data_IF_526485208675
#
_entry.id   IF_526485208675
#
_cell.length_a   1.000
_cell.length_b   1.000
_cell.length_c   1.000
_cell.angle_alpha   90.00
_cell.angle_beta   90.00
_cell.angle_gamma   90.00
#
_symmetry.space_group_name_H-M   'P 1'
#
loop_
_entity.id
_entity.type
_entity.pdbx_description
1 polymer ?
#
# COMPACT_ATOMS: atom_id res chain seq x y z
N UNK A 1 -10.81 14.01 -10.01
CA UNK A 1 -9.61 15.45 -10.71
C UNK A 1 -8.50 14.19 -11.41
N UNK A 2 -7.74 14.95 -12.61
CA UNK A 2 -6.96 14.08 -13.43
C UNK A 2 -6.07 15.30 -13.77
N UNK A 3 -4.57 15.01 -12.99
CA UNK A 3 -3.53 15.81 -13.57
C UNK A 3 -3.18 16.60 -14.90
N UNK A 4 -3.54 15.17 -15.98
CA UNK A 4 -3.07 14.84 -17.29
C UNK A 4 -4.78 14.30 -18.02
N UNK A 5 -4.76 14.77 -19.28
CA UNK A 5 -6.18 14.22 -20.28
C UNK A 5 -5.38 14.09 -21.63
N UNK A 6 -6.02 12.69 -22.60
CA UNK A 6 -5.51 12.94 -23.46
C UNK A 6 -6.53 13.61 -24.47
N UNK A 7 -5.73 14.40 -25.29
CA UNK A 7 -6.27 15.01 -26.20
C UNK A 7 -6.34 15.09 -27.40
N UNK A 8 -7.90 14.80 -28.13
CA UNK A 8 -8.16 13.96 -29.42
C UNK A 8 -7.91 14.51 -30.91
N UNK A 9 -7.11 16.20 -30.52
CA UNK A 9 -7.05 16.95 -31.79
C UNK A 9 -5.25 17.07 -31.82
N UNK A 10 -4.29 16.49 -30.83
CA UNK A 10 -3.09 16.81 -30.55
C UNK A 10 -2.40 15.35 -30.66
N UNK A 11 -3.48 14.12 -30.49
CA UNK A 11 -2.98 12.82 -30.40
C UNK A 11 -1.74 12.56 -29.64
N UNK A 12 -1.75 13.56 -28.45
CA UNK A 12 -0.81 13.12 -27.12
C UNK A 12 -1.67 13.22 -26.06
N UNK A 13 -1.49 12.89 -24.82
CA UNK A 13 -1.66 13.10 -23.62
C UNK A 13 -0.72 14.52 -22.92
N UNK A 14 -1.27 15.36 -22.47
CA UNK A 14 -1.30 16.79 -22.14
C UNK A 14 -1.76 16.98 -20.10
N UNK A 15 -0.75 17.41 -19.89
CA UNK A 15 -1.04 18.46 -18.70
C UNK A 15 -2.17 20.04 -18.88
N UNK A 16 -2.44 20.14 -18.03
CA UNK A 16 -3.54 21.57 -18.36
C UNK A 16 -2.28 22.85 -18.86
N UNK A 17 -1.02 22.83 -18.96
CA UNK A 17 -0.40 24.28 -19.31
C UNK A 17 0.46 23.77 -20.53
N UNK A 18 0.56 22.75 -20.58
CA UNK A 18 0.82 21.97 -22.05
C UNK A 18 -0.48 22.44 -23.09
N UNK A 19 -1.65 21.80 -22.37
CA UNK A 19 -2.88 21.88 -23.32
C UNK A 19 -3.05 23.44 -23.82
N UNK A 20 -2.81 24.08 -23.14
CA UNK A 20 -3.21 25.87 -23.09
C UNK A 20 -2.42 26.22 -24.38
N UNK A 21 -0.92 25.87 -23.96
CA UNK A 21 0.19 26.00 -25.03
C UNK A 21 0.08 25.95 -26.73
N UNK A 22 0.02 24.37 -26.78
CA UNK A 22 0.34 24.07 -27.75
C UNK A 22 -1.24 23.78 -28.27
N UNK A 23 -2.66 24.45 -28.03
CA UNK A 23 -3.84 25.10 -28.40
C UNK A 23 -3.61 26.16 -28.76
N UNK A 24 -2.75 26.97 -28.45
CA UNK A 24 -3.05 29.05 -28.21
C UNK A 24 -4.65 29.11 -27.93
N UNK A 25 -4.98 28.45 -26.38
CA UNK A 25 -6.42 28.79 -26.20
C UNK A 25 -6.04 29.55 -24.95
N UNK A 26 -6.84 30.67 -24.98
CA UNK A 26 -7.30 32.00 -23.67
C UNK A 26 -8.36 30.97 -23.04
N UNK A 27 -8.03 31.98 -21.52
CA UNK A 27 -8.69 30.84 -20.17
C UNK A 27 -10.36 30.87 -20.35
N UNK A 28 -11.18 31.98 -21.33
CA UNK A 28 -12.50 31.82 -21.58
C UNK A 28 -13.19 30.84 -22.85
N UNK A 29 -12.17 30.47 -24.02
CA UNK A 29 -12.29 29.42 -24.66
C UNK A 29 -12.14 27.87 -23.96
N UNK A 30 -11.06 27.99 -23.14
CA UNK A 30 -10.80 26.28 -22.85
C UNK A 30 -11.68 25.84 -22.76
N UNK A 31 -12.56 26.18 -21.60
CA UNK A 31 -13.57 24.50 -21.71
C UNK A 31 -14.48 23.85 -22.22
N UNK A 32 -15.24 25.31 -23.52
CA UNK A 32 -15.94 24.29 -24.60
C UNK A 32 -15.04 23.47 -25.13
N UNK A 33 -13.57 23.92 -25.65
CA UNK A 33 -12.60 23.09 -26.38
C UNK A 33 -12.55 21.66 -25.56
N UNK A 34 -12.09 21.61 -24.17
CA UNK A 34 -11.32 20.95 -23.41
C UNK A 34 -12.66 19.91 -23.52
N UNK A 35 -13.95 19.91 -23.58
CA UNK A 35 -15.33 19.35 -23.32
C UNK A 35 -15.36 18.38 -24.50
N UNK A 36 -15.08 18.74 -25.58
CA UNK A 36 -15.12 18.10 -27.01
C UNK A 36 -13.45 17.37 -27.05
N UNK A 37 -12.34 18.28 -26.79
CA UNK A 37 -11.17 17.14 -27.78
C UNK A 37 -10.71 16.18 -26.00
N UNK A 38 -10.79 16.43 -25.36
CA UNK A 38 -9.98 15.88 -24.36
C UNK A 38 -10.95 14.36 -23.62
N UNK A 39 -10.10 13.61 -23.63
CA UNK A 39 -10.39 12.17 -23.12
C UNK A 39 -10.04 11.36 -21.72
N UNK A 40 -10.39 11.06 -20.98
CA UNK A 40 -9.47 9.91 -20.05
C UNK A 40 -8.21 9.24 -21.08
N UNK A 41 -7.13 9.26 -20.39
CA UNK A 41 -6.21 8.43 -21.27
C UNK A 41 -6.31 7.05 -20.69
N UNK A 42 -7.28 6.71 -20.03
CA UNK A 42 -7.51 4.96 -19.06
C UNK A 42 -8.81 4.69 -19.63
N UNK A 43 -9.79 5.09 -18.65
CA UNK A 43 -11.07 4.91 -18.93
C UNK A 43 -12.19 5.51 -20.40
N UNK A 44 -11.21 6.19 -21.67
CA UNK A 44 -11.74 7.09 -22.03
C UNK A 44 -12.73 8.06 -22.06
N UNK A 45 -13.35 8.04 -21.05
CA UNK A 45 -14.33 8.87 -20.50
C UNK A 45 -14.42 10.25 -20.93
N UNK A 46 -15.22 10.57 -22.09
CA UNK A 46 -15.08 12.24 -22.74
C UNK A 46 -16.23 13.07 -22.00
N UNK A 47 -15.86 14.07 -22.56
CA UNK A 47 -16.98 15.08 -21.66
C UNK A 47 -15.97 15.96 -20.78
N UNK A 48 -14.65 15.68 -20.40
CA UNK A 48 -13.90 16.26 -19.58
C UNK A 48 -13.76 17.65 -19.49
N UNK A 49 -13.72 18.54 -18.25
CA UNK A 49 -13.79 20.22 -18.24
C UNK A 49 -12.33 20.68 -17.70
N UNK A 50 -11.54 21.54 -18.56
CA UNK A 50 -10.66 22.04 -17.87
C UNK A 50 -10.90 23.10 -16.23
N UNK A 51 -10.39 22.95 -15.51
CA UNK A 51 -10.66 23.62 -13.89
C UNK A 51 -9.36 24.28 -13.78
N UNK A 52 -9.61 25.58 -13.80
CA UNK A 52 -8.63 26.64 -13.41
C UNK A 52 -7.52 26.68 -12.41
N UNK A 53 -6.41 27.26 -11.98
CA UNK A 53 -5.52 27.03 -11.06
C UNK A 53 -6.60 28.32 -10.00
N UNK A 54 -6.77 28.00 -8.52
CA UNK A 54 -6.98 29.08 -8.02
C UNK A 54 -6.27 29.20 -6.84
N UNK A 55 -5.61 30.86 -6.59
CA UNK A 55 -5.06 30.80 -5.02
C UNK A 55 -6.35 31.37 -3.55
N UNK A 56 -5.94 30.75 -2.92
CA UNK A 56 -6.73 31.59 -1.50
C UNK A 56 -5.29 31.72 -0.69
N UNK A 57 -5.56 32.40 0.68
CA UNK A 57 -4.59 32.45 1.94
C UNK A 57 -4.76 31.16 2.48
N UNK A 58 -3.46 30.53 2.15
CA UNK A 58 -2.60 29.44 2.50
C UNK A 58 -3.11 27.80 1.70
N UNK A 59 -3.62 28.41 0.55
CA UNK A 59 -4.08 27.38 -0.41
C UNK A 59 -3.79 27.38 -1.51
N UNK A 60 -3.12 27.03 -2.64
CA UNK A 60 -2.51 26.62 -4.03
C UNK A 60 -3.43 25.71 -4.66
N UNK A 61 -4.56 25.89 -5.25
CA UNK A 61 -5.31 24.40 -6.37
C UNK A 61 -4.51 24.96 -7.61
N UNK A 62 -4.03 23.66 -8.40
CA UNK A 62 -3.48 23.43 -9.54
C UNK A 62 -4.57 23.61 -10.87
N UNK A 63 -4.43 24.10 -11.65
CA UNK A 63 -4.68 23.78 -12.92
C UNK A 63 -5.16 21.96 -13.29
N UNK A 64 -6.05 21.59 -13.32
CA UNK A 64 -6.61 19.80 -13.87
C UNK A 64 -7.50 19.85 -14.75
N UNK A 65 -7.96 18.37 -15.08
CA UNK A 65 -8.98 18.41 -15.73
C UNK A 65 -10.05 17.52 -14.71
N UNK A 66 -11.13 17.67 -15.01
CA UNK A 66 -12.41 17.04 -13.95
C UNK A 66 -13.11 16.26 -15.47
N UNK A 67 -13.27 15.18 -15.16
CA UNK A 67 -13.95 14.00 -15.63
C UNK A 67 -16.05 14.11 -15.15
N UNK A 68 -17.15 14.58 -14.97
CA UNK A 68 -18.26 14.48 -14.09
C UNK A 68 -19.22 14.02 -15.01
N UNK A 69 -19.89 12.25 -14.70
CA UNK A 69 -21.32 11.74 -14.51
C UNK A 69 -21.93 12.46 -14.36
N UNK A 70 -23.47 11.91 -14.51
CA UNK A 70 -24.56 12.12 -14.11
C UNK A 70 -24.77 11.99 -12.95
N UNK A 71 -24.14 11.24 -11.96
CA UNK A 71 -24.03 10.78 -10.25
C UNK A 71 -22.79 11.79 -10.28
N UNK A 72 -22.07 13.13 -10.32
CA UNK A 72 -20.84 13.24 -10.02
C UNK A 72 -19.72 12.82 -10.40
N UNK A 73 -19.37 11.51 -10.78
CA UNK A 73 -18.49 10.59 -10.85
C UNK A 73 -18.24 10.12 -12.44
N UNK A 74 -17.55 10.92 -13.31
CA UNK A 74 -17.67 9.95 -14.60
C UNK A 74 -16.80 8.75 -15.16
N UNK A 75 -15.70 8.49 -14.12
CA UNK A 75 -14.89 7.74 -14.34
C UNK A 75 -15.56 5.91 -14.09
N UNK A 76 -14.89 4.89 -14.76
CA UNK A 76 -15.59 3.49 -14.97
C UNK A 76 -15.05 3.30 -13.01
N UNK A 77 -15.32 2.60 -12.11
CA UNK A 77 -14.95 2.06 -10.97
C UNK A 77 -13.20 1.54 -11.10
N UNK A 78 -13.04 1.18 -12.10
CA UNK A 78 -11.67 0.37 -12.39
C UNK A 78 -11.02 1.61 -12.73
N UNK A 79 -10.88 2.68 -13.14
CA UNK A 79 -10.31 3.52 -13.41
C UNK A 79 -9.12 4.10 -12.37
N UNK A 80 -7.88 4.39 -12.31
CA UNK A 80 -7.65 4.86 -11.51
C UNK A 80 -7.69 6.65 -11.13
N UNK A 81 -8.43 7.13 -12.28
CA UNK A 81 -9.04 8.43 -11.77
C UNK A 81 -11.11 8.26 -11.06
N UNK A 82 -11.02 6.90 -10.57
CA UNK A 82 -12.58 6.84 -10.18
C UNK A 82 -12.79 7.27 -8.95
N UNK A 83 -13.36 8.16 -8.52
CA UNK A 83 -14.01 8.83 -7.50
C UNK A 83 -12.75 9.90 -7.04
N UNK A 84 -12.71 11.04 -6.30
CA UNK A 84 -11.96 12.30 -6.29
C UNK A 84 -10.67 11.48 -5.46
N UNK A 85 -10.19 9.89 -5.52
CA UNK A 85 -8.88 9.71 -5.97
C UNK A 85 -8.01 9.88 -6.59
N UNK A 86 -7.68 11.14 -6.50
CA UNK A 86 -6.45 11.66 -6.42
C UNK A 86 -6.23 11.82 -5.14
N UNK A 87 -5.75 10.51 -4.02
CA UNK A 87 -5.43 10.06 -2.54
C UNK A 87 -4.29 10.38 -3.39
N UNK A 88 -3.15 10.86 -2.20
CA UNK A 88 -1.80 11.14 -2.24
C UNK A 88 -1.16 10.01 -2.85
N UNK A 89 -1.79 8.42 -2.80
CA UNK A 89 -0.88 7.42 -3.18
C UNK A 89 -1.06 7.52 -5.20
N UNK A 90 -2.37 7.51 -5.74
CA UNK A 90 -2.42 8.05 -7.09
C UNK A 90 -1.68 9.06 -8.25
N UNK A 91 -1.71 10.04 -6.54
CA UNK A 91 -0.60 11.51 -7.29
C UNK A 91 0.92 11.32 -6.87
N UNK A 92 1.15 9.89 -6.26
CA UNK A 92 2.88 9.61 -5.99
C UNK A 92 3.75 8.77 -7.29
N UNK A 93 1.76 7.85 -7.93
CA UNK A 93 2.07 6.79 -8.99
C UNK A 93 2.40 7.58 -10.57
N UNK A 94 1.71 8.53 -10.43
CA UNK A 94 1.32 9.76 -11.71
C UNK A 94 3.09 10.21 -11.74
N UNK A 95 3.34 9.41 -12.83
CA UNK A 95 5.16 9.39 -12.78
C UNK A 95 5.37 11.14 -13.98
N UNK A 96 5.50 12.08 -12.82
CA UNK A 96 5.92 13.42 -13.92
C UNK A 96 7.07 13.46 -13.38
N UNK A 97 8.40 13.39 -14.62
CA UNK A 97 9.40 13.71 -14.64
C UNK A 97 9.86 15.25 -14.60
N UNK A 98 9.60 16.32 -15.12
CA UNK A 98 9.53 17.51 -14.57
C UNK A 98 9.55 17.96 -13.11
N UNK A 99 8.94 17.64 -12.72
CA UNK A 99 9.21 18.10 -11.10
C UNK A 99 10.24 17.05 -9.83
N UNK A 100 10.42 15.60 -10.81
CA UNK A 100 11.11 14.97 -10.12
C UNK A 100 12.59 14.93 -9.67
N UNK A 101 13.24 15.57 -8.92
CA UNK A 101 14.60 16.12 -8.34
C UNK A 101 15.59 14.63 -8.47
N UNK A 102 15.47 13.49 -8.21
CA UNK A 102 16.09 12.30 -7.66
C UNK A 102 16.77 11.91 -8.34
N UNK A 103 18.07 11.58 -8.88
CA UNK A 103 18.68 10.58 -9.46
C UNK A 103 18.39 9.75 -10.41
N UNK A 104 17.77 8.63 -9.80
CA UNK A 104 16.77 7.72 -10.73
C UNK A 104 15.65 8.09 -11.00
N UNK A 105 14.56 8.87 -10.74
CA UNK A 105 13.76 9.61 -11.12
C UNK A 105 14.34 10.34 -12.91
N UNK A 106 15.54 10.63 -12.94
CA UNK A 106 16.81 11.43 -14.12
C UNK A 106 16.72 9.95 -14.82
N UNK A 107 17.18 8.88 -14.29
CA UNK A 107 17.37 7.87 -15.13
C UNK A 107 16.57 7.33 -15.75
N UNK A 108 15.34 7.23 -14.70
CA UNK A 108 13.84 6.76 -15.78
C UNK A 108 13.54 7.55 -16.94
N UNK A 109 13.75 8.89 -16.37
CA UNK A 109 13.32 9.66 -17.18
C UNK A 109 14.16 9.85 -18.90
N UNK A 110 15.21 9.51 -18.87
CA UNK A 110 15.97 9.36 -19.88
C UNK A 110 15.98 8.23 -20.85
N UNK A 111 15.64 7.49 -19.88
CA UNK A 111 15.51 5.80 -20.43
C UNK A 111 13.86 5.60 -21.34
N UNK A 112 12.91 6.67 -20.99
CA UNK A 112 11.52 6.59 -21.34
C UNK A 112 11.86 7.57 -22.60
N UNK A 113 12.41 8.74 -22.75
CA UNK A 113 12.89 9.98 -23.82
C UNK A 113 13.86 9.24 -24.80
N UNK A 114 15.00 8.40 -24.59
CA UNK A 114 15.28 7.38 -25.51
C UNK A 114 15.03 6.55 -26.11
N UNK A 115 13.47 5.76 -25.55
CA UNK A 115 12.39 5.00 -26.02
C UNK A 115 11.45 5.47 -27.03
N UNK A 116 11.33 6.86 -26.65
CA UNK A 116 10.54 7.65 -27.73
C UNK A 116 11.15 7.90 -28.73
N UNK A 117 12.89 8.50 -28.67
CA UNK A 117 13.48 8.99 -29.37
C UNK A 117 13.88 7.78 -30.65
N UNK A 118 13.96 6.93 -30.26
CA UNK A 118 14.63 5.35 -31.39
C UNK A 118 12.97 5.08 -31.78
N UNK A 119 12.15 5.28 -31.46
CA UNK A 119 10.83 4.66 -31.92
C UNK A 119 10.22 3.17 -31.60
N UNK A 120 11.13 2.69 -30.33
CA UNK A 120 10.91 2.02 -29.53
C UNK A 120 8.98 1.78 -29.12
N UNK A 121 8.91 2.61 -28.61
CA UNK A 121 7.26 3.06 -28.43
C UNK A 121 7.17 3.88 -28.52
N UNK A 122 5.75 4.55 -28.70
CA UNK A 122 4.92 5.85 -28.75
C UNK A 122 4.23 6.31 -27.62
N UNK A 123 3.92 7.44 -27.55
CA UNK A 123 2.74 7.56 -26.21
C UNK A 123 1.48 7.22 -27.20
N UNK A 124 1.20 7.05 -28.05
CA UNK A 124 -0.29 5.79 -28.09
C UNK A 124 -0.03 4.91 -27.32
N UNK A 125 1.34 4.22 -27.20
CA UNK A 125 1.48 2.43 -27.11
C UNK A 125 1.45 3.00 -25.21
N UNK A 126 1.91 3.42 -24.49
CA UNK A 126 1.98 4.15 -23.55
C UNK A 126 0.43 3.76 -22.65
N UNK A 127 -0.41 4.64 -23.93
CA UNK A 127 -2.15 5.35 -23.60
C UNK A 127 -2.26 3.66 -23.61
N UNK A 128 -2.02 3.03 -24.58
CA UNK A 128 -2.99 1.05 -25.21
C UNK A 128 -2.91 0.38 -24.05
N UNK A 129 -1.24 0.52 -23.25
CA UNK A 129 -0.73 -0.86 -22.09
C UNK A 129 -1.78 0.00 -20.98
N UNK A 130 -2.22 1.55 -20.35
CA UNK A 130 -2.46 1.82 -19.73
C UNK A 130 -4.35 1.08 -19.62
N UNK A 131 -4.76 1.63 -21.10
CA UNK A 131 -5.77 0.67 -21.55
C UNK A 131 -6.05 -0.66 -21.29
N UNK A 132 -5.18 -1.27 -21.57
CA UNK A 132 -4.83 -2.88 -21.43
C UNK A 132 -4.97 -3.06 -20.24
N UNK A 133 -4.26 -2.46 -18.90
CA UNK A 133 -4.37 -2.68 -17.56
C UNK A 133 -5.71 -1.98 -17.15
N UNK A 134 -6.51 -1.52 -17.86
CA UNK A 134 -7.76 -1.18 -17.41
C UNK A 134 -8.91 -1.94 -17.64
N UNK A 135 -8.27 -2.71 -18.91
CA UNK A 135 -9.27 -3.69 -19.47
C UNK A 135 -9.49 -5.10 -18.43
N UNK A 136 -8.43 -5.34 -18.48
CA UNK A 136 -7.95 -6.07 -17.23
C UNK A 136 -8.42 -6.27 -16.19
N UNK A 137 -8.63 -5.09 -15.45
CA UNK A 137 -9.27 -4.83 -14.06
C UNK A 137 -10.62 -4.68 -14.49
N UNK A 138 -11.26 -4.49 -15.43
CA UNK A 138 -12.85 -3.96 -15.73
C UNK A 138 -13.03 -5.91 -15.73
N UNK A 139 -12.38 -6.69 -16.23
CA UNK A 139 -12.67 -8.59 -16.71
C UNK A 139 -12.59 -9.12 -15.48
N UNK A 140 -11.76 -9.18 -14.42
CA UNK A 140 -11.48 -9.38 -13.00
C UNK A 140 -11.24 -8.64 -12.02
N UNK A 141 -12.27 -8.40 -11.19
CA UNK A 141 -12.47 -8.20 -9.64
C UNK A 141 -12.71 -8.85 -8.51
N UNK A 142 -12.59 -8.89 -7.43
CA UNK A 142 -13.12 -9.66 -6.51
C UNK A 142 -13.76 -8.43 -5.00
N UNK A 143 -14.67 -8.99 -4.35
CA UNK A 143 -15.26 -8.26 -3.53
C UNK A 143 -13.99 -9.11 -1.91
N UNK A 144 -13.87 -7.79 -1.20
CA UNK A 144 -12.70 -8.07 0.20
C UNK A 144 -13.72 -8.34 0.92
N UNK A 145 -14.30 -9.97 1.34
CA UNK A 145 -15.15 -10.79 2.19
C UNK A 145 -14.61 -10.34 3.89
N UNK A 146 -12.90 -10.04 3.96
CA UNK A 146 -12.62 -10.32 5.11
C UNK A 146 -12.80 -9.13 6.17
N UNK A 147 -13.23 -9.26 7.24
CA UNK A 147 -13.66 -8.01 8.22
C UNK A 147 -12.99 -7.80 8.91
N UNK A 148 -13.09 -6.50 9.27
CA UNK A 148 -11.93 -5.22 10.38
C UNK A 148 -11.60 -5.92 11.30
N UNK A 149 -12.89 -6.27 12.08
CA UNK A 149 -12.06 -7.14 13.68
C UNK A 149 -11.31 -7.98 13.30
N UNK A 150 -11.77 -9.29 12.66
CA UNK A 150 -10.55 -10.02 12.15
C UNK A 150 -9.35 -10.10 11.83
N UNK A 151 -9.18 -8.52 10.65
CA UNK A 151 -8.10 -8.57 10.36
C UNK A 151 -7.23 -7.28 11.34
N UNK A 152 -7.74 -6.99 12.58
CA UNK A 152 -6.89 -6.31 13.16
C UNK A 152 -6.46 -7.26 14.14
N UNK A 153 -6.95 -8.44 14.79
CA UNK A 153 -6.49 -9.38 15.32
C UNK A 153 -5.56 -10.17 14.36
N UNK A 154 -5.46 -10.67 13.16
CA UNK A 154 -4.74 -10.83 12.33
C UNK A 154 -3.06 -10.18 12.26
N UNK A 155 -3.58 -8.53 12.46
CA UNK A 155 -2.75 -7.51 12.24
C UNK A 155 -1.55 -7.45 14.04
N UNK A 156 -2.31 -7.54 14.80
CA UNK A 156 -2.09 -8.12 16.60
C UNK A 156 -0.92 -8.80 16.48
N UNK A 157 -1.14 -10.26 15.97
CA UNK A 157 -0.97 -11.27 16.10
C UNK A 157 0.69 -11.46 15.19
N UNK A 158 0.60 -10.58 13.93
CA UNK A 158 1.83 -10.90 13.29
C UNK A 158 2.91 -9.73 13.90
N UNK A 159 2.26 -8.89 14.52
CA UNK A 159 3.01 -7.91 15.46
C UNK A 159 4.09 -8.26 16.74
N UNK A 160 3.44 -9.40 16.76
CA UNK A 160 4.05 -10.06 18.38
C UNK A 160 5.16 -10.35 18.70
N UNK A 161 6.43 -9.62 19.46
CA UNK A 161 7.77 -9.87 19.77
C UNK A 161 8.48 -11.02 19.64
N UNK A 162 9.36 -11.52 19.20
CA UNK A 162 9.99 -12.49 18.81
C UNK A 162 8.88 -13.56 18.21
N UNK A 163 8.23 -12.92 17.09
CA UNK A 163 7.28 -14.05 16.51
C UNK A 163 8.14 -15.22 15.41
N UNK A 164 9.00 -14.60 15.11
CA UNK A 164 10.13 -15.54 14.52
C UNK A 164 10.49 -16.99 15.21
N UNK A 165 10.06 -16.96 16.31
CA UNK A 165 10.28 -18.40 17.33
C UNK A 165 9.42 -19.12 16.52
N UNK A 166 8.06 -18.71 16.27
CA UNK A 166 7.38 -19.44 15.75
C UNK A 166 7.51 -20.79 14.85
N UNK A 167 8.52 -19.52 13.70
CA UNK A 167 9.06 -20.40 12.80
C UNK A 167 9.78 -21.21 12.78
N UNK A 168 11.34 -21.45 13.98
CA UNK A 168 12.26 -21.52 14.33
C UNK A 168 12.01 -22.94 15.01
N UNK A 169 11.01 -22.57 15.87
CA UNK A 169 10.63 -24.21 17.07
C UNK A 169 9.20 -24.09 17.06
N UNK A 170 9.21 -25.63 16.84
CA UNK A 170 8.30 -25.92 16.44
C UNK A 170 7.30 -26.71 18.07
N UNK A 171 8.07 -26.47 18.98
CA UNK A 171 7.80 -26.91 20.46
C UNK A 171 8.52 -25.88 21.47
N UNK A 172 7.50 -24.71 21.34
CA UNK A 172 8.32 -23.39 22.51
C UNK A 172 7.13 -23.95 23.80
N UNK A 173 8.81 -24.21 24.47
CA UNK A 173 8.11 -24.79 25.95
C UNK A 173 7.67 -23.93 26.52
N UNK A 174 6.33 -23.84 27.58
CA UNK A 174 5.31 -23.74 27.94
C UNK A 174 5.73 -23.08 29.83
N UNK A 175 5.11 -22.00 29.69
CA UNK A 175 5.19 -21.47 31.16
C UNK A 175 5.40 -22.28 31.65
N UNK A 176 5.93 -22.70 32.89
CA UNK A 176 5.38 -23.85 34.12
C UNK A 176 6.20 -22.69 35.27
N UNK A 177 5.42 -22.38 36.58
CA UNK A 177 5.54 -21.56 37.53
C UNK A 177 6.78 -21.89 38.46
N UNK A 178 7.58 -23.12 38.18
CA UNK A 178 8.57 -23.38 38.74
C UNK A 178 9.68 -22.73 38.19
N UNK A 179 9.39 -22.10 36.66
CA UNK A 179 10.43 -21.42 36.37
C UNK A 179 10.96 -20.30 36.26
N UNK A 180 9.83 -19.68 37.07
CA UNK A 180 9.35 -18.59 38.06
C UNK A 180 10.68 -18.58 38.48
N UNK A 181 11.29 -18.90 39.62
CA UNK A 181 11.86 -19.45 41.03
C UNK A 181 13.30 -19.39 40.48
N UNK A 182 13.69 -19.65 39.19
CA UNK A 182 14.99 -19.25 38.42
C UNK A 182 15.90 -18.02 39.07
N UNK A 183 17.27 -18.34 39.93
CA UNK A 183 17.47 -16.64 40.11
C UNK A 183 17.94 -15.96 38.49
N UNK A 184 17.46 -14.49 38.17
CA UNK A 184 17.91 -13.94 37.14
C UNK A 184 16.31 -14.50 36.18
N UNK A 185 15.32 -14.82 36.56
CA UNK A 185 13.94 -15.37 35.63
C UNK A 185 13.55 -13.54 35.20
N UNK A 186 13.50 -13.41 33.68
CA UNK A 186 13.13 -12.52 33.06
C UNK A 186 11.56 -12.17 32.80
N UNK A 187 10.73 -11.96 33.22
CA UNK A 187 9.27 -12.22 33.55
C UNK A 187 8.97 -11.25 32.15
N UNK A 188 9.64 -9.71 31.44
CA UNK A 188 8.86 -9.75 30.52
C UNK A 188 9.50 -10.36 28.87
N UNK A 189 10.56 -11.16 29.22
CA UNK A 189 10.87 -12.35 28.23
C UNK A 189 9.91 -13.68 27.96
N UNK A 190 9.44 -13.92 29.22
CA UNK A 190 8.97 -15.28 29.27
C UNK A 190 7.13 -14.96 28.80
N UNK A 191 6.77 -13.85 29.18
CA UNK A 191 5.41 -13.44 28.64
C UNK A 191 5.52 -13.18 27.56
N UNK A 192 6.41 -12.24 26.64
CA UNK A 192 6.16 -12.34 25.34
C UNK A 192 6.65 -13.78 24.52
N UNK A 193 7.45 -14.60 24.98
CA UNK A 193 7.51 -15.97 24.62
C UNK A 193 5.97 -16.64 24.58
N UNK A 194 5.42 -16.74 25.71
CA UNK A 194 4.81 -17.91 26.26
C UNK A 194 2.96 -17.06 25.13
N UNK A 195 3.11 -15.97 24.90
CA UNK A 195 2.18 -15.41 23.89
C UNK A 195 2.57 -15.60 22.35
N UNK A 196 3.50 -15.59 21.94
CA UNK A 196 4.04 -16.34 20.77
C UNK A 196 4.07 -18.13 20.84
N UNK A 197 3.97 -18.24 21.76
CA UNK A 197 3.24 -20.10 22.03
C UNK A 197 1.71 -19.94 21.90
N UNK A 198 1.27 -18.99 22.45
CA UNK A 198 -0.37 -18.91 22.37
C UNK A 198 -0.85 -18.99 21.10
N UNK A 199 -0.16 -17.91 20.07
CA UNK A 199 -0.34 -18.13 18.45
C UNK A 199 0.31 -18.71 17.52
N UNK A 200 1.31 -19.27 18.32
CA UNK A 200 2.33 -20.29 17.83
C UNK A 200 1.95 -20.68 15.96
N UNK A 201 -0.05 -21.38 16.17
CA UNK A 201 -0.37 -22.07 14.74
C UNK A 201 -0.49 -20.85 13.94
N UNK A 202 -1.54 -19.48 14.55
CA UNK A 202 -1.60 -18.66 13.82
C UNK A 202 -0.57 -18.08 12.98
N UNK A 203 0.59 -17.94 13.82
CA UNK A 203 1.73 -17.10 13.53
C UNK A 203 2.53 -17.97 11.99
N UNK A 204 2.41 -19.39 12.27
CA UNK A 204 2.72 -20.01 10.97
C UNK A 204 1.87 -20.18 9.60
N UNK A 205 0.93 -19.67 9.62
CA UNK A 205 -0.28 -19.91 9.13
C UNK A 205 -0.17 -18.78 8.16
N UNK A 206 0.15 -17.44 8.89
CA UNK A 206 0.52 -16.36 8.32
C UNK A 206 1.88 -16.23 7.10
N UNK A 207 2.99 -16.84 8.05
CA UNK A 207 4.30 -17.49 7.62
C UNK A 207 3.98 -18.06 6.21
N UNK A 208 3.31 -19.38 6.28
CA UNK A 208 2.90 -20.26 5.10
C UNK A 208 2.21 -19.26 3.65
N UNK A 209 1.35 -18.18 4.07
CA UNK A 209 0.13 -17.86 3.43
C UNK A 209 1.74 -16.66 2.56
N UNK A 210 2.84 -16.53 3.28
CA UNK A 210 4.16 -15.33 3.27
C UNK A 210 3.37 -14.08 3.09
N UNK A 211 2.07 -14.04 4.44
CA UNK A 211 1.33 -12.88 4.56
C UNK A 211 1.87 -11.89 6.07
N UNK A 212 2.61 -10.70 5.76
CA UNK A 212 2.88 -9.97 7.00
C UNK A 212 2.14 -9.28 7.38
N UNK A 213 2.34 -8.52 8.83
CA UNK A 213 2.18 -7.51 9.34
C UNK A 213 1.42 -6.21 8.48
N UNK A 214 2.52 -5.80 7.73
CA UNK A 214 2.80 -4.61 6.67
C UNK A 214 1.72 -5.00 5.42
N UNK A 215 1.37 -5.92 5.19
CA UNK A 215 0.47 -6.47 4.38
C UNK A 215 -1.33 -6.39 4.64
N UNK A 216 -1.55 -6.84 5.91
CA UNK A 216 -2.43 -6.76 7.03
C UNK A 216 -2.80 -4.88 7.11
N UNK A 217 -1.84 -3.89 7.69
CA UNK A 217 -2.21 -2.96 7.90
C UNK A 217 -2.29 -2.15 6.77
N UNK A 218 -1.71 -2.73 5.37
CA UNK A 218 -2.41 -2.18 4.13
C UNK A 218 -3.68 -2.68 3.50
N UNK A 219 -4.08 -3.68 3.81
CA UNK A 219 -5.48 -4.18 3.35
C UNK A 219 -6.35 -3.13 4.73
N UNK A 220 -6.12 -3.30 5.67
CA UNK A 220 -7.37 -2.49 7.15
C UNK A 220 -7.14 -1.07 6.12
N UNK A 221 -5.96 -0.20 5.48
CA UNK A 221 -5.94 1.11 5.23
C UNK A 221 -7.21 1.26 4.09
N UNK A 222 -7.26 -0.08 3.34
CA UNK A 222 -7.74 0.10 1.76
C UNK A 222 -9.30 0.16 2.62
N UNK A 223 -9.87 -0.70 3.54
CA UNK A 223 -10.98 -0.48 4.05
C UNK A 223 -11.77 0.56 4.53
N UNK A 224 -10.77 1.46 5.31
CA UNK A 224 -11.37 2.31 6.46
C UNK A 224 -10.84 3.74 5.34
N UNK A 225 -10.54 3.68 4.65
CA UNK A 225 -10.40 4.86 3.37
C UNK A 225 -11.44 5.16 2.53
N UNK A 226 -12.60 4.33 2.92
CA UNK A 226 -13.60 3.96 1.99
C UNK A 226 -13.42 3.82 0.68
N UNK A 227 -12.67 3.00 0.31
CA UNK A 227 -12.30 2.79 -1.19
C UNK A 227 -13.44 1.53 -1.35
N UNK A 228 -14.40 1.20 -1.14
CA UNK A 228 -14.91 0.14 -1.61
C UNK A 228 -13.95 -1.03 -1.11
N UNK A 229 -14.90 -2.06 -1.36
CA UNK A 229 -14.32 -3.40 -1.26
C UNK A 229 -14.18 -4.25 -2.37
N UNK A 230 -14.18 -3.90 -3.72
CA UNK A 230 -13.90 -4.20 -4.97
C UNK A 230 -12.40 -3.77 -5.19
N UNK A 231 -11.54 -4.70 -5.34
CA UNK A 231 -10.13 -5.00 -5.58
C UNK A 231 -9.99 -5.55 -6.97
N UNK A 232 -8.86 -5.33 -7.66
CA UNK A 232 -8.25 -6.64 -8.65
C UNK A 232 -8.29 -7.67 -8.39
N UNK A 233 -8.50 -8.39 -9.17
CA UNK A 233 -7.87 -10.04 -9.18
C UNK A 233 -6.28 -10.29 -8.95
N UNK A 234 -5.69 -10.31 -8.59
CA UNK A 234 -4.12 -10.62 -9.10
C UNK A 234 -3.85 -11.35 -9.94
N UNK A 235 -4.37 -12.67 -9.93
CA UNK A 235 -4.47 -13.72 -10.79
C UNK A 235 -4.28 -13.61 -12.15
N UNK A 236 -5.29 -12.15 -12.81
CA UNK A 236 -4.71 -11.62 -13.92
C UNK A 236 -3.72 -11.02 -14.67
N UNK A 237 -3.09 -11.13 -14.00
CA UNK A 237 -1.90 -10.47 -14.08
C UNK A 237 -0.18 -10.81 -12.98
N UNK A 238 -0.52 -12.22 -13.04
CA UNK A 238 0.41 -12.96 -12.07
C UNK A 238 1.46 -13.22 -13.56
N UNK A 239 1.19 -13.24 -14.37
CA UNK A 239 2.26 -13.58 -15.52
C UNK A 239 3.22 -12.37 -15.84
N UNK A 240 2.51 -11.38 -15.87
CA UNK A 240 2.66 -10.20 -16.25
C UNK A 240 3.30 -9.36 -15.33
N UNK A 241 2.99 -9.47 -14.02
CA UNK A 241 4.04 -8.85 -13.17
C UNK A 241 5.45 -9.71 -13.01
N UNK A 242 5.59 -11.02 -12.98
CA UNK A 242 6.83 -11.78 -12.63
C UNK A 242 6.97 -11.67 -13.92
N UNK A 243 7.17 -10.98 -15.13
CA UNK A 243 7.96 -10.90 -15.99
C UNK A 243 8.35 -9.36 -15.82
N UNK A 244 7.48 -8.55 -15.35
CA UNK A 244 8.28 -7.50 -15.40
C UNK A 244 8.89 -6.99 -14.59
N UNK A 245 9.28 -8.11 -12.79
CA UNK A 245 9.64 -8.15 -11.81
C UNK A 245 10.80 -8.64 -12.30
N UNK A 246 11.12 -9.84 -13.29
CA UNK A 246 12.17 -10.39 -13.82
C UNK A 246 13.13 -9.25 -14.71
N UNK A 247 12.43 -8.74 -15.43
CA UNK A 247 13.13 -7.29 -16.26
C UNK A 247 13.78 -6.39 -15.53
N UNK A 248 12.92 -6.07 -14.70
CA UNK A 248 13.50 -5.07 -13.73
C UNK A 248 14.67 -5.67 -12.90
N UNK A 249 14.77 -6.62 -12.38
CA UNK A 249 15.80 -7.56 -12.07
C UNK A 249 17.20 -7.52 -12.63
N UNK A 250 16.85 -7.77 -14.28
CA UNK A 250 17.63 -8.08 -15.31
C UNK A 250 18.60 -6.76 -15.41
N UNK A 251 17.53 -5.22 -15.61
CA UNK A 251 17.79 -4.08 -15.85
C UNK A 251 18.98 -3.79 -14.67
N UNK A 252 18.51 -3.46 -13.61
CA UNK A 252 19.23 -3.55 -12.30
C UNK A 252 20.15 -4.16 -11.89
N UNK A 253 20.76 -5.19 -12.44
CA UNK A 253 21.68 -6.03 -12.43
C UNK A 253 22.80 -5.35 -13.39
N UNK A 254 22.44 -5.15 -14.87
CA UNK A 254 23.16 -5.39 -15.81
C UNK A 254 23.73 -3.53 -16.09
N UNK A 255 23.01 -3.06 -16.12
CA UNK A 255 22.77 -1.28 -16.44
C UNK A 255 23.52 -0.72 -15.57
N UNK A 256 24.76 -0.45 -16.22
CA UNK A 256 25.71 0.76 -15.61
C UNK A 256 24.74 1.80 -14.55
N UNK A 257 24.22 2.42 -14.87
CA UNK A 257 23.16 3.76 -14.66
C UNK A 257 22.73 3.03 -12.92
N UNK A 258 22.45 1.84 -12.77
CA UNK A 258 21.89 1.74 -11.43
C UNK A 258 22.56 0.67 -10.69
N UNK A 259 24.16 0.83 -11.24
CA UNK A 259 25.56 0.86 -10.52
C UNK A 259 25.68 1.42 -9.06
N UNK A 260 25.10 2.93 -9.05
CA UNK A 260 25.16 3.74 -8.05
C UNK A 260 24.59 3.35 -6.74
N UNK A 261 25.05 3.60 -5.76
CA UNK A 261 24.17 3.14 -4.41
C UNK A 261 22.96 3.94 -3.98
N UNK A 262 23.12 4.99 -4.60
CA UNK A 262 21.86 6.02 -4.45
C UNK A 262 20.77 5.48 -5.33
N UNK A 263 20.79 4.96 -6.84
CA UNK A 263 19.54 4.64 -7.65
C UNK A 263 19.70 2.92 -7.34
N UNK A 264 20.48 2.35 -7.03
CA UNK A 264 20.28 0.94 -6.48
C UNK A 264 19.31 0.70 -5.58
N UNK A 265 19.65 1.34 -4.14
CA UNK A 265 19.05 1.65 -3.03
C UNK A 265 17.27 2.10 -3.29
N UNK A 266 16.88 2.78 -4.30
CA UNK A 266 15.62 3.15 -4.91
C UNK A 266 14.99 2.10 -5.96
N UNK A 267 16.01 1.21 -6.38
CA UNK A 267 15.00 0.81 -7.23
C UNK A 267 14.52 -0.01 -7.35
N UNK A 268 14.55 -0.69 -6.17
CA UNK A 268 13.96 -1.78 -5.48
C UNK A 268 12.39 -1.22 -5.61
N UNK A 269 11.21 -2.20 -5.87
CA UNK A 269 9.95 -2.16 -6.09
C UNK A 269 9.45 -1.05 -6.29
N UNK A 270 10.09 0.28 -7.12
CA UNK A 270 9.44 1.71 -7.28
C UNK A 270 8.61 1.64 -8.56
N UNK A 271 7.84 2.29 -8.51
CA UNK A 271 6.67 2.19 -9.27
C UNK A 271 7.10 2.71 -10.58
N UNK A 272 7.74 3.51 -10.55
CA UNK A 272 8.61 4.11 -12.19
C UNK A 272 9.21 3.25 -13.25
N UNK A 273 10.10 2.27 -12.50
CA UNK A 273 11.06 1.79 -12.96
C UNK A 273 9.54 0.16 -13.41
N UNK A 274 8.99 -0.66 -12.84
CA UNK A 274 8.14 -1.06 -12.65
C UNK A 274 6.98 -0.83 -13.98
N UNK A 275 6.79 0.52 -14.11
CA UNK A 275 6.13 1.62 -15.30
C UNK A 275 6.85 1.24 -16.62
N UNK A 276 7.71 1.50 -16.53
CA UNK A 276 9.03 1.45 -17.75
C UNK A 276 9.38 0.00 -18.02
N UNK A 277 9.18 -1.15 -17.34
CA UNK A 277 9.62 -2.15 -17.77
C UNK A 277 8.49 -3.26 -18.34
N UNK A 278 7.01 -2.61 -17.86
CA UNK A 278 6.16 -2.55 -17.89
C UNK A 278 5.66 -2.34 -19.84
N UNK A 279 6.36 -1.03 -19.99
CA UNK A 279 5.75 -0.67 -21.07
C UNK A 279 6.72 -1.16 -21.98
N UNK A 280 8.09 -1.62 -21.87
CA UNK A 280 8.76 -2.34 -22.88
C UNK A 280 8.22 -3.87 -22.93
N UNK A 281 7.73 -4.27 -22.20
CA UNK A 281 7.41 -6.10 -22.03
C UNK A 281 5.75 -5.61 -23.01
N UNK A 282 4.76 -4.80 -22.45
CA UNK A 282 4.09 -4.17 -23.33
C UNK A 282 4.22 -4.82 -24.73
N UNK A 283 4.78 -3.48 -25.36
CA UNK A 283 5.28 -3.55 -26.60
C UNK A 283 5.92 -4.61 -27.36
N UNK A 284 6.50 -5.46 -26.41
CA UNK A 284 7.19 -6.47 -26.91
C UNK A 284 6.38 -7.80 -27.03
N UNK A 285 4.57 -7.76 -26.69
CA UNK A 285 3.98 -8.74 -26.73
C UNK A 285 4.03 -10.13 -25.28
N UNK A 286 4.49 -9.03 -24.41
CA UNK A 286 5.65 -9.78 -23.14
C UNK A 286 6.25 -10.65 -22.96
N UNK A 287 7.40 -10.61 -24.35
CA UNK A 287 8.30 -11.70 -24.46
C UNK A 287 9.73 -10.65 -23.62
N UNK A 288 10.15 -11.64 -22.99
CA UNK A 288 11.24 -10.95 -22.30
C UNK A 288 12.46 -10.69 -23.09
N UNK A 289 12.72 -11.47 -24.22
CA UNK A 289 13.98 -11.42 -24.53
C UNK A 289 14.06 -10.10 -25.40
N UNK A 290 12.91 -10.05 -26.71
CA UNK A 290 12.38 -9.21 -27.20
C UNK A 290 12.11 -7.54 -26.12
N UNK A 291 11.97 -7.55 -25.16
CA UNK A 291 11.86 -6.13 -24.41
C UNK A 291 13.25 -6.21 -23.86
N UNK A 292 14.33 -7.44 -23.56
CA UNK A 292 15.78 -6.91 -23.11
C UNK A 292 16.40 -6.49 -24.39
N UNK A 293 16.07 -6.50 -26.33
CA UNK A 293 16.46 -6.39 -27.07
C UNK A 293 16.23 -4.76 -27.12
N UNK A 294 14.76 -4.42 -27.00
CA UNK A 294 14.32 -3.46 -26.93
C UNK A 294 15.16 -2.10 -25.74
N UNK A 295 15.38 -3.13 -25.11
CA UNK A 295 15.94 -2.03 -23.43
C UNK A 295 17.93 -1.76 -23.95
N UNK A 296 18.29 -2.68 -25.02
CA UNK A 296 19.66 -2.72 -25.28
C UNK A 296 19.98 -1.45 -26.54
N UNK A 297 18.86 -1.54 -27.07
CA UNK A 297 18.78 -0.36 -27.90
C UNK A 297 18.82 0.85 -27.45
N UNK A 298 17.12 1.24 -26.11
CA UNK A 298 17.66 2.62 -25.35
C UNK A 298 18.92 2.79 -24.74
N UNK A 299 19.36 1.85 -23.98
CA UNK A 299 20.47 1.72 -23.06
C UNK A 299 21.98 2.45 -23.73
N UNK A 300 22.28 2.33 -24.94
CA UNK A 300 22.77 2.63 -26.07
C UNK A 300 23.07 4.02 -26.49
N UNK A 301 21.59 4.95 -26.35
CA UNK A 301 21.27 5.78 -26.72
C UNK A 301 22.45 6.84 -25.75
N UNK A 302 23.23 8.11 -26.09
CA UNK A 302 24.24 8.79 -25.32
C UNK A 302 23.46 9.67 -25.13
N UNK A 303 22.73 10.70 -26.10
CA UNK A 303 22.09 11.43 -25.91
C UNK A 303 20.87 11.67 -25.95
N UNK A 304 19.68 12.25 -25.82
CA UNK A 304 18.48 12.45 -25.87
C UNK A 304 18.15 14.17 -26.54
N UNK A 305 17.75 14.11 -27.43
CA UNK A 305 17.44 15.37 -27.87
C UNK A 305 16.35 16.27 -27.57
N UNK A 306 15.10 15.81 -27.21
CA UNK A 306 13.70 16.22 -26.62
C UNK A 306 13.32 15.40 -25.08
N UNK A 307 13.71 15.82 -23.87
CA UNK A 307 13.62 15.38 -22.19
C UNK A 307 12.75 15.90 -21.62
N UNK A 308 11.63 16.41 -22.43
CA UNK A 308 9.79 16.49 -22.38
C UNK A 308 9.34 16.08 -23.27
N UNK A 309 9.68 15.29 -24.09
CA UNK A 309 9.15 14.48 -24.90
C UNK A 309 8.32 12.74 -24.14
N UNK A 310 8.84 12.28 -23.74
CA UNK A 310 8.46 11.24 -22.18
C UNK A 310 8.16 11.94 -20.88
N UNK A 311 7.66 13.46 -20.78
CA UNK A 311 7.26 13.93 -19.36
C UNK A 311 6.71 12.84 -18.86
N UNK A 312 5.88 11.84 -19.00
CA UNK A 312 4.42 10.94 -18.43
C UNK A 312 5.29 9.42 -19.20
N UNK A 313 5.03 8.33 -18.14
CA UNK A 313 5.05 6.87 -18.42
C UNK A 313 3.69 6.92 -18.23
N UNK A 314 2.54 7.42 -17.06
CA UNK A 314 1.67 7.38 -16.36
C UNK A 314 1.18 5.94 -15.34
N UNK A 315 0.50 5.86 -14.69
CA UNK A 315 0.45 5.12 -13.44
C UNK A 315 0.63 3.95 -13.56
N UNK A 316 1.80 3.44 -11.99
CA UNK A 316 2.05 2.26 -12.12
C UNK A 316 1.15 1.10 -12.58
N UNK A 317 1.34 0.18 -13.53
CA UNK A 317 0.09 -0.53 -13.85
C UNK A 317 -0.67 -1.80 -12.60
N UNK A 318 0.36 -1.58 -11.59
CA UNK A 318 0.22 -3.03 -10.66
C UNK A 318 0.16 -1.68 -8.98
N UNK A 319 -0.82 -0.87 -9.42
CA UNK A 319 -1.21 -0.14 -8.54
C UNK A 319 -1.81 -1.26 -7.62
N UNK A 320 -1.53 -1.36 -6.21
CA UNK A 320 -2.44 -1.92 -5.08
C UNK A 320 -2.42 -3.19 -5.83
N UNK A 321 -1.34 -4.21 -6.30
CA UNK A 321 -1.42 -5.12 -6.63
C UNK A 321 -1.05 -6.59 -5.53
N UNK A 322 0.07 -5.71 -4.43
CA UNK A 322 0.56 -6.39 -3.31
C UNK A 322 -0.53 -6.56 -2.39
N UNK A 323 -1.51 -5.48 -2.01
CA UNK A 323 -2.78 -5.62 -1.13
C UNK A 323 -3.54 -6.43 -2.10
N UNK A 324 -3.82 -7.02 -3.20
CA UNK A 324 -4.73 -7.93 -3.74
C UNK A 324 -4.20 -9.04 -3.93
N UNK A 325 -3.00 -9.18 -4.07
CA UNK A 325 -2.39 -10.90 -3.46
C UNK A 325 -2.74 -11.42 -1.95
N UNK A 326 -2.15 -10.31 -1.40
CA UNK A 326 -2.55 -10.28 0.01
C UNK A 326 -3.76 -10.69 0.56
N UNK A 327 -4.74 -10.04 0.43
CA UNK A 327 -6.57 -10.16 0.60
C UNK A 327 -6.89 -11.58 -0.50
N UNK A 328 -6.15 -12.01 -1.35
CA UNK A 328 -6.52 -13.34 -2.16
C UNK A 328 -6.23 -14.45 -1.11
N UNK A 329 -4.56 -14.74 -1.09
CA UNK A 329 -4.40 -15.85 -0.15
C UNK A 329 -4.76 -15.53 1.66
N UNK A 330 -5.39 -14.21 1.71
CA UNK A 330 -6.44 -14.65 3.09
C UNK A 330 -7.67 -15.19 3.01
N UNK A 331 -8.41 -14.74 1.86
CA UNK A 331 -9.83 -14.68 1.81
C UNK A 331 -9.57 -16.56 1.31
N UNK A 332 -8.61 -17.13 0.60
CA UNK A 332 -8.71 -18.54 -0.19
C UNK A 332 -8.13 -19.33 1.07
N UNK A 333 -7.79 -18.93 2.16
CA UNK A 333 -7.20 -19.64 3.01
C UNK A 333 -8.15 -19.75 4.31
N UNK A 334 -9.00 -19.12 3.96
CA UNK A 334 -10.20 -18.40 5.46
C UNK A 334 -11.46 -19.54 5.36
N UNK A 335 -11.25 -19.88 6.94
CA UNK A 335 -11.35 -19.17 7.80
C UNK A 335 -10.01 -19.41 8.45
N UNK A 336 -9.29 -18.62 8.64
CA UNK A 336 -7.88 -18.60 9.59
C UNK A 336 -8.07 -18.71 11.01
N UNK A 337 -7.82 -19.83 11.82
CA UNK A 337 -8.01 -19.51 12.93
C UNK A 337 -7.18 -18.62 14.00
N UNK A 338 -7.62 -18.46 14.95
CA UNK A 338 -6.46 -17.41 16.12
C UNK A 338 -7.82 -17.06 17.21
N UNK A 339 -7.02 -16.67 18.40
CA UNK A 339 -7.43 -16.69 19.60
C UNK A 339 -7.01 -15.39 19.87
N UNK A 340 -8.40 -14.24 20.31
CA UNK A 340 -8.45 -13.26 20.89
C UNK A 340 -7.64 -12.90 22.61
N UNK A 341 -6.41 -13.12 22.31
CA UNK A 341 -5.87 -13.34 23.21
C UNK A 341 -4.99 -12.26 23.50
N UNK A 342 -4.33 -11.47 24.33
CA UNK A 342 -3.53 -10.58 24.19
C UNK A 342 -2.30 -10.43 25.20
N UNK A 343 -1.36 -9.69 25.21
CA UNK A 343 -0.31 -9.51 26.12
C UNK A 343 -0.38 -10.02 27.60
N UNK A 344 -1.47 -8.80 28.20
CA UNK A 344 -1.96 -8.57 29.47
C UNK A 344 -2.95 -9.93 29.95
N UNK A 345 -3.33 -10.63 29.32
CA UNK A 345 -4.62 -11.70 29.57
C UNK A 345 -3.46 -12.87 29.84
N UNK A 346 -2.26 -13.00 28.56
CA UNK A 346 -1.41 -14.22 28.93
C UNK A 346 -0.39 -13.83 30.40
N UNK A 347 0.03 -12.51 30.45
CA UNK A 347 0.71 -12.23 31.96
C UNK A 347 -0.04 -12.46 33.30
N UNK A 348 -1.63 -11.85 33.18
CA UNK A 348 -2.46 -12.64 34.44
C UNK A 348 -2.60 -13.68 34.33
N UNK A 349 -2.97 -14.94 33.57
CA UNK A 349 -2.38 -16.23 33.64
C UNK A 349 -1.47 -16.39 34.06
N UNK A 350 -0.06 -16.13 33.70
CA UNK A 350 1.15 -16.78 34.62
C UNK A 350 0.98 -16.31 35.92
N UNK A 351 0.58 -15.08 35.97
CA UNK A 351 0.99 -14.51 37.71
C UNK A 351 -0.04 -15.14 38.36
N UNK A 352 -1.34 -15.65 37.74
CA UNK A 352 -2.36 -16.38 38.32
C UNK A 352 -1.70 -18.09 38.86
N UNK A 353 -1.20 -18.66 37.86
CA UNK A 353 -0.37 -19.85 37.80
C UNK A 353 0.79 -19.35 38.97
N UNK A 354 1.41 -18.68 39.09
CA UNK A 354 2.30 -18.13 40.08
C UNK A 354 1.65 -18.51 41.87
N UNK A 355 1.33 -17.48 41.56
CA UNK A 355 0.50 -16.90 42.99
C UNK A 355 -0.23 -18.46 43.63
N UNK A 356 -0.40 -19.43 42.75
CA UNK A 356 -1.46 -20.44 42.94
C UNK A 356 -0.14 -21.73 43.38
N UNK A 357 0.68 -21.86 42.11
CA UNK A 357 1.66 -22.91 42.73
C UNK A 357 2.76 -22.49 43.97
N UNK A 358 2.63 -20.78 44.54
CA UNK A 358 3.63 -20.49 45.73
C UNK A 358 2.33 -21.02 47.22
N UNK A 359 1.02 -20.84 47.16
CA UNK A 359 0.23 -21.14 48.02
C UNK A 359 0.22 -22.45 47.93
N UNK A 360 0.47 -23.43 47.11
CA UNK A 360 0.75 -24.67 47.31
C UNK A 360 2.03 -25.79 47.94
N UNK A 361 2.80 -24.62 47.65
CA UNK A 361 4.22 -24.94 48.31
C UNK A 361 3.62 -25.26 50.02
N UNK A 362 4.81 -26.26 50.37
CA UNK A 362 4.06 -27.22 51.85
C UNK A 362 5.29 -26.28 53.02
N UNK A 363 6.72 -26.15 52.26
CA UNK A 363 7.64 -25.24 52.77
C UNK A 363 8.23 -24.47 52.55
N UNK A 364 8.53 -22.76 52.07
CA UNK A 364 8.42 -21.78 51.32
C UNK A 364 9.95 -21.77 51.86
N UNK A 365 11.33 -22.67 51.19
CA UNK A 365 12.61 -22.24 51.43
C UNK A 365 13.63 -22.02 49.96
N UNK A 366 14.06 -21.04 50.44
CA UNK A 366 13.94 -19.66 50.54
C UNK A 366 13.06 -19.04 49.89
N UNK A 367 12.62 -17.63 50.62
CA UNK A 367 11.31 -16.93 49.78
C UNK A 367 11.54 -16.54 48.41
N UNK A 368 10.49 -17.14 47.69
CA UNK A 368 10.69 -17.24 46.20
C UNK A 368 10.11 -15.65 46.26
N UNK A 369 11.18 -15.01 45.04
CA UNK A 369 10.99 -13.98 44.56
C UNK A 369 9.93 -13.27 44.08
N UNK A 370 9.27 -11.81 45.15
CA UNK A 370 7.71 -11.55 45.16
C UNK A 370 7.66 -11.29 43.22
N UNK A 371 6.71 -11.67 42.71
CA UNK A 371 5.70 -10.62 42.31
C UNK A 371 6.38 -9.33 41.74
N UNK A 372 7.44 -9.14 40.39
CA UNK A 372 7.39 -7.78 40.14
C UNK A 372 6.34 -7.09 39.75
N UNK A 373 6.20 -5.70 39.79
CA UNK A 373 4.84 -4.86 39.16
C UNK A 373 4.61 -5.29 37.99
N UNK A 374 3.25 -5.74 37.57
CA UNK A 374 2.50 -5.80 36.25
C UNK A 374 3.28 -4.63 35.34
N UNK A 375 3.60 -5.77 34.39
CA UNK A 375 4.11 -5.00 32.60
C UNK A 375 2.90 -4.16 31.82
N UNK A 376 2.30 -5.42 31.30
CA UNK A 376 1.44 -5.35 30.42
C UNK A 376 -0.45 -4.87 31.14
N UNK A 377 -0.37 -5.43 32.24
CA UNK A 377 -1.67 -5.52 32.44
C UNK A 377 -1.66 -3.96 33.01
N UNK A 378 -0.74 -3.52 33.56
CA UNK A 378 -0.81 -1.29 34.05
C UNK A 378 -0.95 -1.05 32.66
N UNK A 379 0.59 -1.15 31.57
CA UNK A 379 -0.30 -0.45 30.16
C UNK A 379 -1.44 -0.71 29.60
N UNK A 380 -2.15 -1.87 29.81
CA UNK A 380 -3.31 -1.79 28.65
C UNK A 380 -4.03 -1.12 29.87
N UNK A 381 -4.25 -1.06 31.05
CA UNK A 381 -5.39 -0.19 32.08
C UNK A 381 -4.89 1.44 31.64
N UNK A 382 -3.82 1.98 31.62
CA UNK A 382 -3.76 3.05 31.30
C UNK A 382 -4.05 3.22 29.74
N UNK A 383 -4.39 2.59 29.21
CA UNK A 383 -4.74 2.45 27.35
C UNK A 383 -6.00 2.55 27.40
N UNK A 384 -6.87 1.77 28.06
CA UNK A 384 -8.37 2.07 28.54
C UNK A 384 -8.54 3.11 29.09
N UNK A 385 -8.12 3.48 30.10
CA UNK A 385 -8.37 5.22 30.51
C UNK A 385 -8.33 5.99 29.56
N UNK A 386 -7.45 5.98 29.06
CA UNK A 386 -7.04 7.19 28.14
C UNK A 386 -8.04 7.04 26.61
N UNK A 387 -8.69 6.14 26.61
CA UNK A 387 -9.91 5.77 25.43
C UNK A 387 -10.80 6.43 25.81
N UNK A 388 -11.36 5.74 27.15
CA UNK A 388 -12.28 6.73 27.75
C UNK A 388 -12.55 7.66 27.81
N UNK A 389 -10.89 8.48 28.66
CA UNK A 389 -11.20 10.22 28.39
C UNK A 389 -11.28 10.86 27.06
N UNK A 390 -10.87 10.36 26.00
CA UNK A 390 -10.74 10.70 24.74
C UNK A 390 -12.24 10.53 23.97
N UNK A 391 -13.02 9.50 24.83
CA UNK A 391 -14.16 9.08 24.22
C UNK A 391 -15.60 10.43 24.59
N UNK A 392 -15.20 10.27 25.99
CA UNK A 392 -16.13 11.41 26.67
C UNK A 392 -15.51 12.96 26.37
N UNK A 393 -14.37 13.44 25.77
CA UNK A 393 -14.12 14.64 25.25
C UNK A 393 -14.93 14.24 23.85
N UNK A 394 -15.00 13.79 22.91
CA UNK A 394 -15.57 13.69 21.72
C UNK A 394 -16.89 13.66 21.57
N UNK A 395 -17.53 13.04 22.88
CA UNK A 395 -19.20 12.99 23.40
C UNK A 395 -19.33 13.56 24.40
N UNK A 396 -19.63 15.20 24.95
CA UNK A 396 -19.82 15.46 26.18
C UNK A 396 -21.06 15.25 26.95
N UNK A 397 -21.76 14.77 26.01
CA UNK A 397 -23.26 14.38 26.19
C UNK A 397 -23.93 13.11 26.81
N UNK A 398 -22.31 12.04 26.67
CA UNK A 398 -22.47 10.99 27.34
C UNK A 398 -21.73 11.11 28.47
N UNK A 399 -21.87 11.99 29.57
CA UNK A 399 -21.80 11.50 30.99
C UNK A 399 -22.87 10.59 31.91
N UNK A 400 -22.13 9.89 32.16
CA UNK A 400 -22.75 8.62 32.99
C UNK A 400 -23.68 9.04 34.62
N UNK A 401 -24.80 8.19 34.49
CA UNK A 401 -26.13 8.38 34.89
C UNK A 401 -25.98 7.89 36.38
N UNK A 402 -24.59 7.69 36.47
CA UNK A 402 -24.30 7.31 38.28
C UNK A 402 -24.05 8.93 39.32
N UNK A 403 -24.66 10.00 39.23
CA UNK A 403 -24.76 10.90 40.41
C UNK A 403 -26.49 11.31 40.44
N UNK A 404 -26.91 10.52 41.15
CA UNK A 404 -27.60 10.20 41.96
C UNK A 404 -28.05 9.95 43.51
N UNK A 405 -28.35 10.22 44.63
CA UNK A 405 -28.38 9.99 45.70
C UNK A 405 -27.28 9.92 46.54
N UNK A 406 -27.30 10.68 47.43
CA UNK A 406 -28.04 11.32 48.38
C UNK A 406 -27.99 12.64 48.61
N UNK A 407 -29.58 12.93 48.95
CA UNK A 407 -29.94 14.25 49.75
C UNK A 407 -29.56 13.95 51.39
N UNK A 408 -29.57 15.11 52.03
CA UNK A 408 -29.85 15.50 53.62
C UNK A 408 -28.16 16.54 53.85
#
# INVERSE_FOLDING_TARGET
MTDTAFSKSLQKEVDPEQYMELKGLDEGSVHAVAREDVICPICKVGGGTFVRASRSEGYNKKAHFRFAGENGEGHHPACDFYGDRLSVEVSQHLIRFTTDRTKYSKVIRKLVCAGLQEGIFTQENMRQMREWFFNKRKKSSFEILLDEEDLGWLEYIADIRFSHLAWTDSDILPFAPIQATVPGFLWRRAIDIETVRVHQATLQKLRELSVFKRDISSILEHLTKNRGRMILDPELLEVEIRKTLKLTAFIRENYVEFKSKTVNEKSYAEDKFLAFAALLLFVSGWDIDTAIGKFSTIARVREVDDMLAGNFIGLNPYLRYDVASAVKRLQDAWPIEYKKVELHDVEQAMRKMYEKYNQSLRFPVPPLAPLPPDIYITEHQKWEQKQAETEVMLNPARKNPFVDFDDV
#
